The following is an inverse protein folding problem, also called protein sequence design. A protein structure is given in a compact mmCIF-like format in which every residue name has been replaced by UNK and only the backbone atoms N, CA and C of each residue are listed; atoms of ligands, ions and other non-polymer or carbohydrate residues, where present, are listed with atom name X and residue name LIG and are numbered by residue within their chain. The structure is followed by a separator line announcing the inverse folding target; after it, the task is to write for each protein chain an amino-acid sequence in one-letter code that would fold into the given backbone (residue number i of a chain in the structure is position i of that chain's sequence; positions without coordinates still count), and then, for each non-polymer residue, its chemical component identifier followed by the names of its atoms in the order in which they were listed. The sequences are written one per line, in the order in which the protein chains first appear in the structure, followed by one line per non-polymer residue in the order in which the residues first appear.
data_IF_670802065303
#
_entry.id   IF_670802065303
#
_cell.length_a   1.000
_cell.length_b   1.000
_cell.length_c   1.000
_cell.angle_alpha   90.00
_cell.angle_beta   90.00
_cell.angle_gamma   90.00
#
_symmetry.space_group_name_H-M   'P 1'
#
loop_
_entity.id
_entity.type
_entity.pdbx_description
1 polymer ?
#
# COMPACT_ATOMS: atom_id res chain seq x y z
N UNK A 1 9.89 10.46 -11.14
CA UNK A 1 9.62 10.51 -12.85
C UNK A 1 9.46 9.77 -12.99
N UNK A 2 8.63 8.23 -12.77
CA UNK A 2 8.00 7.50 -13.83
C UNK A 2 6.45 8.03 -13.35
N UNK A 3 5.93 8.16 -12.32
CA UNK A 3 4.76 8.67 -11.86
C UNK A 3 4.06 9.93 -12.60
N UNK A 4 5.05 11.10 -12.62
CA UNK A 4 4.89 12.51 -13.57
C UNK A 4 4.68 11.76 -14.88
N UNK A 5 5.24 11.31 -15.89
CA UNK A 5 5.82 10.81 -17.06
C UNK A 5 3.64 10.01 -17.24
N UNK A 6 3.59 8.86 -16.86
CA UNK A 6 2.18 8.46 -16.38
C UNK A 6 0.74 9.55 -16.22
N UNK A 7 0.63 10.49 -15.67
CA UNK A 7 -0.07 11.34 -14.91
C UNK A 7 -0.43 12.40 -16.29
N UNK A 8 1.00 12.85 -16.92
CA UNK A 8 0.78 14.03 -17.98
C UNK A 8 0.02 13.00 -19.13
N UNK A 9 0.67 11.63 -18.93
CA UNK A 9 -0.09 10.62 -20.20
C UNK A 9 -1.67 10.86 -20.34
N UNK A 10 -2.31 11.05 -18.90
CA UNK A 10 -3.60 10.90 -18.43
C UNK A 10 -4.09 12.42 -18.37
N UNK A 11 -3.21 13.23 -18.59
CA UNK A 11 -3.93 14.86 -18.69
C UNK A 11 -4.02 15.17 -17.17
N UNK A 12 -3.15 14.59 -16.13
CA UNK A 12 -3.04 15.55 -15.20
C UNK A 12 -1.56 15.93 -14.83
N UNK A 13 -1.43 17.05 -14.07
CA UNK A 13 0.17 17.71 -13.99
C UNK A 13 0.08 17.12 -12.47
N UNK A 14 1.46 16.40 -12.46
CA UNK A 14 1.75 16.36 -10.84
C UNK A 14 3.51 17.00 -11.20
N UNK A 15 3.94 18.49 -10.24
CA UNK A 15 5.05 18.75 -10.22
C UNK A 15 5.78 18.27 -9.13
N UNK A 16 6.81 18.94 -8.52
CA UNK A 16 8.32 18.53 -7.80
C UNK A 16 7.64 19.08 -6.00
N UNK A 17 6.36 20.44 -6.37
CA UNK A 17 6.10 20.43 -5.24
C UNK A 17 5.37 19.67 -4.62
N UNK A 18 4.54 18.91 -5.24
CA UNK A 18 3.19 18.08 -4.95
C UNK A 18 4.13 16.94 -3.83
N UNK A 19 5.20 16.50 -4.44
CA UNK A 19 6.19 15.47 -3.95
C UNK A 19 6.62 15.61 -2.28
N UNK A 20 7.12 16.90 -2.45
CA UNK A 20 7.80 17.42 -1.50
C UNK A 20 6.55 17.60 -0.64
N UNK A 21 5.43 18.10 -0.43
CA UNK A 21 4.45 18.54 0.04
C UNK A 21 3.75 17.23 1.11
N UNK A 22 3.87 16.62 0.03
CA UNK A 22 3.07 14.67 0.04
C UNK A 22 4.61 14.40 1.14
N UNK A 23 5.74 13.98 0.84
CA UNK A 23 6.65 13.32 1.88
C UNK A 23 6.99 14.14 3.11
N UNK A 24 6.24 15.04 3.44
CA UNK A 24 6.52 15.82 4.98
C UNK A 24 5.01 15.16 5.83
N UNK A 25 3.89 14.60 5.23
CA UNK A 25 3.42 14.07 5.73
C UNK A 25 2.85 12.63 5.96
N UNK A 26 3.64 12.31 4.58
CA UNK A 26 3.28 10.70 4.82
C UNK A 26 4.23 9.65 5.50
N UNK A 27 4.22 9.12 6.34
CA UNK A 27 5.19 8.08 7.21
C UNK A 27 5.66 7.17 6.29
N UNK A 28 6.68 6.94 6.52
CA UNK A 28 7.83 5.41 5.95
C UNK A 28 7.11 4.70 7.00
N UNK A 29 6.21 3.70 6.43
CA UNK A 29 5.36 2.48 6.75
C UNK A 29 6.67 1.44 7.25
N UNK A 30 7.28 1.20 5.58
CA UNK A 30 7.83 -0.19 5.37
C UNK A 30 9.24 0.71 5.04
N UNK A 31 10.53 -0.67 5.13
CA UNK A 31 11.75 -0.47 5.19
C UNK A 31 12.42 -1.97 4.64
N UNK A 32 11.85 -2.08 3.28
CA UNK A 32 12.23 -2.99 2.29
C UNK A 32 14.17 -2.58 1.64
N UNK A 33 14.60 -3.70 1.39
CA UNK A 33 15.97 -3.61 0.78
C UNK A 33 15.60 -2.62 -1.08
N UNK A 34 16.16 -1.84 -0.94
CA UNK A 34 17.73 -1.46 -0.34
C UNK A 34 18.08 -0.54 0.71
N UNK A 35 16.87 -0.18 1.17
CA UNK A 35 16.68 0.71 2.34
C UNK A 35 16.34 0.03 3.73
N UNK A 36 16.44 -1.15 3.82
CA UNK A 36 16.58 -2.00 5.06
C UNK A 36 16.76 -3.71 4.53
N UNK A 37 16.86 -4.70 6.07
CA UNK A 37 17.28 -6.15 5.94
C UNK A 37 16.61 -6.57 5.08
N UNK A 38 15.01 -6.37 5.43
CA UNK A 38 14.00 -6.97 5.34
C UNK A 38 13.70 -7.20 3.24
N UNK A 39 14.06 -8.57 3.10
CA UNK A 39 13.51 -7.80 1.62
C UNK A 39 11.77 -8.06 1.35
N UNK A 40 11.19 -8.03 0.19
CA UNK A 40 9.65 -7.90 -0.42
C UNK A 40 9.13 -9.42 -0.04
N UNK A 41 10.09 -10.84 0.57
CA UNK A 41 9.15 -11.53 1.08
C UNK A 41 9.06 -11.53 2.48
N UNK A 42 9.84 -11.33 3.57
CA UNK A 42 9.53 -10.66 4.50
C UNK A 42 8.13 -9.34 4.86
N UNK A 43 8.33 -8.05 3.55
CA UNK A 43 7.28 -7.78 3.63
C UNK A 43 5.39 -7.62 3.60
N UNK A 44 5.60 -9.38 2.78
CA UNK A 44 4.52 -10.00 2.38
C UNK A 44 4.14 -10.72 3.44
N UNK A 45 5.72 -11.31 4.58
CA UNK A 45 4.73 -11.91 5.76
C UNK A 45 4.86 -11.43 6.64
N UNK A 46 5.08 -10.60 6.63
CA UNK A 46 4.78 -9.20 7.72
C UNK A 46 3.43 -8.20 7.65
N UNK A 47 2.74 -8.92 6.32
CA UNK A 47 1.12 -8.38 6.13
C UNK A 47 1.10 -7.68 4.70
N UNK A 48 2.12 -7.61 4.08
CA UNK A 48 2.22 -7.00 2.42
C UNK A 48 1.38 -5.47 2.64
N UNK A 49 0.83 -5.78 0.99
CA UNK A 49 -0.39 -4.30 0.68
C UNK A 49 -1.25 -4.25 1.48
N UNK A 50 -2.00 -5.25 1.70
CA UNK A 50 -3.05 -4.96 2.44
C UNK A 50 -3.37 -4.62 3.87
N UNK A 51 -2.12 -4.11 4.53
CA UNK A 51 -1.91 -3.99 5.74
C UNK A 51 -1.34 -2.60 5.66
N UNK A 52 -0.59 -2.35 4.93
CA UNK A 52 0.17 -0.94 3.87
C UNK A 52 -0.98 0.03 4.07
N UNK A 53 -1.97 -0.60 2.49
CA UNK A 53 -3.06 -0.45 2.52
C UNK A 53 -4.09 0.82 3.94
N UNK A 54 -4.09 -0.59 4.40
CA UNK A 54 -5.32 -0.48 5.86
C UNK A 54 -4.78 1.10 6.38
N UNK A 55 -3.60 0.87 6.66
CA UNK A 55 -2.86 1.90 7.53
C UNK A 55 -3.15 3.21 6.98
N UNK A 56 -2.93 3.47 5.78
CA UNK A 56 -2.89 4.56 5.15
C UNK A 56 -4.18 5.05 4.92
N UNK A 57 -5.27 4.04 4.67
CA UNK A 57 -6.60 4.53 5.12
C UNK A 57 -7.29 5.27 6.04
N UNK A 58 -6.85 4.56 7.00
CA UNK A 58 -6.75 4.59 8.68
C UNK A 58 -6.22 6.10 9.31
N UNK A 59 -5.09 6.60 8.07
CA UNK A 59 -5.01 7.92 8.55
C UNK A 59 -5.51 8.62 7.48
N UNK A 60 -6.05 8.74 6.72
CA UNK A 60 -6.50 9.53 5.86
C UNK A 60 -5.57 10.16 4.41
N UNK A 61 -4.49 8.91 4.32
CA UNK A 61 -3.72 9.68 3.40
C UNK A 61 -4.06 9.01 2.09
N UNK A 62 -4.86 8.25 1.91
CA UNK A 62 -5.21 7.40 0.19
C UNK A 62 -7.03 7.95 0.98
N UNK A 63 -7.15 8.11 -1.08
CA UNK A 63 -8.35 8.26 -1.02
C UNK A 63 -9.43 6.80 -1.29
N UNK A 64 -10.30 6.78 -0.46
CA UNK A 64 -11.15 5.74 -0.83
C UNK A 64 -12.26 5.68 -1.59
N UNK A 65 -12.57 6.76 -2.36
CA UNK A 65 -13.50 6.96 -3.15
C UNK A 65 -13.02 6.97 -4.71
N UNK A 66 -12.23 5.82 -5.08
CA UNK A 66 -11.69 6.00 -6.24
C UNK A 66 -12.23 4.70 -7.33
N UNK A 67 -12.10 4.53 -8.50
CA UNK A 67 -12.47 3.29 -9.30
C UNK A 67 -11.26 2.75 -9.59
N UNK A 68 -11.08 1.23 -9.61
CA UNK A 68 -10.09 0.96 -9.37
C UNK A 68 -10.17 -0.81 -10.28
N UNK A 69 -9.35 -1.49 -10.58
CA UNK A 69 -9.49 -2.92 -11.43
C UNK A 69 -10.25 -3.54 -10.76
N UNK A 70 -10.21 -3.71 -9.20
CA UNK A 70 -10.86 -4.38 -8.56
C UNK A 70 -12.32 -3.73 -8.54
N UNK A 71 -12.87 -2.93 -9.13
CA UNK A 71 -14.47 -2.02 -8.59
C UNK A 71 -13.76 -0.76 -7.82
N UNK A 72 -14.87 -0.11 -7.44
CA UNK A 72 -15.11 1.50 -6.47
C UNK A 72 -14.44 0.74 -5.16
N UNK A 73 -13.81 1.52 -4.79
CA UNK A 73 -13.48 1.52 -3.10
C UNK A 73 -12.02 0.95 -3.25
N UNK A 74 -10.82 1.98 -2.55
CA UNK A 74 -9.74 1.46 -2.31
C UNK A 74 -9.09 0.42 -1.21
N UNK A 75 -10.21 0.13 -0.55
CA UNK A 75 -10.41 -0.88 0.86
C UNK A 75 -10.39 -2.55 -0.10
N UNK A 76 -10.72 -2.32 -1.33
CA UNK A 76 -10.74 -3.49 -2.01
C UNK A 76 -9.22 -4.29 -2.03
N UNK A 77 -7.92 -3.21 -1.95
CA UNK A 77 -7.01 -3.58 -1.67
C UNK A 77 -6.22 -4.23 -0.32
N UNK A 78 -7.47 -4.22 0.58
CA UNK A 78 -6.79 -5.02 2.15
C UNK A 78 -7.64 -6.21 2.34
N UNK A 79 -8.58 -6.83 1.09
CA UNK A 79 -8.36 -8.09 0.60
C UNK A 79 -7.29 -8.91 0.09
N UNK A 80 -7.04 -10.26 0.86
CA UNK A 80 -6.01 -11.49 0.04
C UNK A 80 -6.76 -12.43 -0.95
N UNK A 81 -6.13 -12.50 -2.14
CA UNK A 81 -6.45 -13.87 -3.28
C UNK A 81 -6.20 -14.94 -2.21
N UNK A 82 -7.32 -15.87 -2.04
CA UNK A 82 -6.74 -17.46 -1.81
C UNK A 82 -7.36 -18.55 -2.24
N UNK A 83 -6.76 -19.65 -2.64
CA UNK A 83 -7.25 -20.84 -3.34
C UNK A 83 -8.68 -21.54 -2.59
N UNK A 84 -9.92 -21.07 -2.52
CA UNK A 84 -10.74 -21.90 -2.28
C UNK A 84 -11.13 -23.15 -2.71
N UNK A 85 -10.65 -24.63 -1.98
CA UNK A 85 -11.07 -26.04 -2.71
C UNK A 85 -11.01 -25.63 -4.24
N UNK A 86 -9.91 -25.29 -4.95
CA UNK A 86 -9.59 -24.82 -6.10
C UNK A 86 -10.36 -23.67 -7.07
N UNK A 87 -11.43 -22.98 -5.96
CA UNK A 87 -11.56 -21.57 -6.88
C UNK A 87 -11.00 -20.93 -6.07
N UNK A 88 -10.89 -19.30 -7.19
CA UNK A 88 -10.38 -18.14 -6.73
C UNK A 88 -11.68 -17.49 -5.55
N UNK A 89 -11.02 -17.19 -4.44
CA UNK A 89 -12.02 -16.40 -3.45
C UNK A 89 -11.35 -15.07 -2.69
N UNK A 90 -11.66 -14.51 -2.07
CA UNK A 90 -11.00 -13.39 -1.68
C UNK A 90 -11.63 -13.39 0.18
N UNK A 91 -10.07 -12.96 0.69
CA UNK A 91 -10.67 -12.58 1.74
C UNK A 91 -9.83 -12.10 3.33
N UNK A 92 -10.74 -11.29 3.90
CA UNK A 92 -9.77 -10.55 4.79
C UNK A 92 -8.28 -10.73 5.05
N UNK A 93 -7.41 -9.47 4.27
CA UNK A 93 -5.83 -9.72 4.41
C UNK A 93 -5.50 -9.25 6.03
N UNK A 94 -3.71 -9.39 6.18
CA UNK A 94 -3.88 -9.55 7.56
C UNK A 94 -3.87 -7.61 7.85
N UNK A 95 -4.42 -8.13 9.30
CA UNK A 95 -4.91 -6.44 10.00
C UNK A 95 -3.96 -5.57 10.81
N UNK A 96 -2.73 -6.21 10.94
CA UNK A 96 -1.44 -5.74 11.71
C UNK A 96 -0.34 -6.46 11.44
N UNK A 97 0.90 -6.11 11.52
CA UNK A 97 1.86 -6.18 11.19
C UNK A 97 2.50 -7.85 12.01
N UNK A 98 3.35 -8.25 10.97
CA UNK A 98 3.69 -9.70 12.34
C UNK A 98 4.93 -9.28 12.61
N UNK A 99 5.09 -8.21 13.37
CA UNK A 99 6.48 -8.00 14.09
C UNK A 99 6.20 -8.33 15.40
N UNK A 100 7.64 -8.45 16.06
CA UNK A 100 7.65 -8.31 17.79
C UNK A 100 7.47 -7.41 18.28
N UNK A 101 6.81 -7.03 19.64
CA UNK A 101 6.73 -6.02 19.71
C UNK A 101 7.73 -4.97 20.42
N UNK A 102 7.50 -3.82 19.93
CA UNK A 102 8.49 -2.69 19.95
C UNK A 102 9.53 -2.44 18.95
N UNK A 103 9.33 -2.44 17.83
CA UNK A 103 10.31 -1.74 16.50
C UNK A 103 9.04 -1.58 15.55
N UNK A 104 8.99 -0.51 15.19
CA UNK A 104 7.89 0.54 14.59
C UNK A 104 8.27 0.63 13.17
N UNK A 105 8.71 -0.51 12.89
CA UNK A 105 9.04 -0.35 11.50
C UNK A 105 8.69 -1.40 10.53
N UNK A 106 7.50 -1.37 9.45
CA UNK A 106 7.66 -2.82 9.06
C UNK A 106 8.90 -2.99 7.60
#
# INVERSE_FOLDING_TARGET
MHLVAMARAAGIIINWDDFSDLSDVVPLLARLYPNGPADINHFQAAGGVPVLVRELLKGGLLHEDVHTVAGFGLSRYTLEPWLNNGELDWREGATAPIGRPGHRDL
#
